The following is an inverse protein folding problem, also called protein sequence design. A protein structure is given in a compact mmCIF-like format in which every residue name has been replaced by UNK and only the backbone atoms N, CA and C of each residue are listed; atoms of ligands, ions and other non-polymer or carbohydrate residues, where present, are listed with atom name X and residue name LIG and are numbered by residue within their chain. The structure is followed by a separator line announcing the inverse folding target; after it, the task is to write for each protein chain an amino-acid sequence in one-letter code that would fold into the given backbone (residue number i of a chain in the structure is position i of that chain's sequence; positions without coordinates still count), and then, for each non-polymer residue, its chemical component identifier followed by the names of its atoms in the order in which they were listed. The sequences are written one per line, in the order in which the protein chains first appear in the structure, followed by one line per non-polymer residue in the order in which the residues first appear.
data_IF_072175265429
#
_entry.id   IF_072175265429
#
_cell.length_a   1.000
_cell.length_b   1.000
_cell.length_c   1.000
_cell.angle_alpha   90.00
_cell.angle_beta   90.00
_cell.angle_gamma   90.00
#
_symmetry.space_group_name_H-M   'P 1'
#
loop_
_entity.id
_entity.type
_entity.pdbx_description
1 polymer ?
#
# COMPACT_ATOMS: atom_id res chain seq x y z
N UNK A 1 14.86 7.81 12.27
CA UNK A 1 14.95 6.47 12.33
C UNK A 1 14.73 6.13 10.45
N UNK A 2 14.93 5.12 10.10
CA UNK A 2 14.44 4.74 8.84
C UNK A 2 13.27 3.95 9.11
N UNK A 3 12.65 4.46 7.40
CA UNK A 3 11.59 3.65 7.02
C UNK A 3 11.11 3.16 5.99
N UNK A 4 11.31 1.99 5.95
CA UNK A 4 10.89 1.45 4.39
C UNK A 4 9.29 1.58 3.91
N UNK A 5 9.25 1.92 2.85
CA UNK A 5 7.79 2.38 2.16
C UNK A 5 7.53 1.75 0.92
N UNK A 6 6.24 0.76 1.15
CA UNK A 6 6.04 -0.32 0.47
C UNK A 6 5.18 0.30 -0.44
N UNK A 7 4.91 1.13 -1.62
CA UNK A 7 3.74 0.99 -2.42
C UNK A 7 3.08 0.04 -3.18
N UNK A 8 1.83 -0.07 -3.45
CA UNK A 8 1.30 -0.77 -4.26
C UNK A 8 2.08 -1.15 -5.96
N UNK A 9 1.59 -2.06 -6.07
CA UNK A 9 2.03 -3.00 -7.41
C UNK A 9 1.53 -2.31 -8.46
N UNK A 10 0.03 -1.75 -8.02
CA UNK A 10 -0.43 -0.92 -9.14
C UNK A 10 -0.30 0.37 -8.90
N UNK A 11 0.25 1.19 -9.95
CA UNK A 11 0.48 2.27 -9.94
C UNK A 11 2.16 2.64 -9.36
N UNK A 12 2.56 3.76 -10.07
CA UNK A 12 3.52 4.53 -9.44
C UNK A 12 3.93 4.92 -8.04
N UNK A 13 4.79 4.74 -7.69
CA UNK A 13 5.51 4.83 -5.78
C UNK A 13 5.34 6.37 -5.89
N UNK A 14 5.67 7.03 -7.17
CA UNK A 14 5.78 8.39 -6.83
C UNK A 14 4.65 9.72 -6.20
N UNK A 15 2.93 8.44 -6.15
CA UNK A 15 2.28 9.50 -5.92
C UNK A 15 2.36 9.77 -4.02
N UNK A 16 3.14 8.67 -3.44
CA UNK A 16 4.18 9.26 -2.25
C UNK A 16 4.67 10.43 -2.29
N UNK A 17 5.24 11.09 -3.61
CA UNK A 17 5.96 12.23 -3.44
C UNK A 17 5.57 13.26 -4.67
N UNK A 18 4.40 13.32 -5.03
CA UNK A 18 3.56 13.85 -6.24
C UNK A 18 3.99 14.83 -6.11
N UNK A 19 4.71 15.55 -5.67
CA UNK A 19 5.04 17.75 -5.45
C UNK A 19 5.90 17.62 -4.69
N UNK A 20 6.17 19.16 -4.64
CA UNK A 20 6.88 19.45 -2.85
C UNK A 20 5.75 19.80 -2.10
N UNK A 21 4.95 19.80 -1.97
CA UNK A 21 3.33 20.29 -1.44
C UNK A 21 2.55 19.42 -1.11
N UNK A 22 2.69 18.44 -2.23
CA UNK A 22 1.87 17.00 -1.59
C UNK A 22 3.06 15.76 -2.13
N UNK A 23 3.85 15.62 -1.17
CA UNK A 23 4.83 14.31 -0.51
C UNK A 23 4.62 14.12 0.53
N UNK A 24 4.07 12.62 1.21
CA UNK A 24 4.19 12.06 2.45
C UNK A 24 5.90 12.22 2.51
N UNK A 25 6.83 11.80 1.95
CA UNK A 25 7.73 10.97 1.91
C UNK A 25 8.67 12.43 2.59
N UNK A 26 8.31 13.92 2.29
CA UNK A 26 9.00 14.83 2.34
C UNK A 26 8.70 15.44 3.76
N UNK A 27 7.24 15.02 3.81
CA UNK A 27 6.93 15.33 5.47
C UNK A 27 7.34 14.43 6.33
N UNK A 28 7.71 13.28 6.03
CA UNK A 28 8.61 12.27 7.16
C UNK A 28 9.89 12.75 7.13
N UNK A 29 10.44 13.34 6.44
CA UNK A 29 11.95 13.20 6.57
C UNK A 29 12.28 15.07 7.32
N UNK A 30 10.95 15.59 7.36
CA UNK A 30 10.62 16.89 8.25
C UNK A 30 10.56 16.94 9.30
N UNK A 31 10.13 15.51 9.54
CA UNK A 31 9.97 15.47 11.27
C UNK A 31 10.87 14.05 11.68
N UNK A 32 12.13 14.23 10.96
CA UNK A 32 13.38 13.40 11.57
C UNK A 32 13.26 11.68 11.31
N UNK A 33 12.34 11.40 10.32
CA UNK A 33 12.46 10.13 9.57
C UNK A 33 13.40 10.15 8.58
N UNK A 34 13.86 8.93 8.00
CA UNK A 34 14.44 8.73 6.93
C UNK A 34 13.93 7.85 5.86
N UNK A 35 12.62 8.35 5.28
CA UNK A 35 12.17 7.27 4.60
C UNK A 35 12.78 6.60 2.91
N UNK A 36 12.91 5.23 2.74
CA UNK A 36 13.53 4.60 1.50
C UNK A 36 12.34 3.86 0.97
N UNK A 37 11.79 4.27 -0.45
CA UNK A 37 11.15 4.21 -0.88
C UNK A 37 11.45 3.07 -1.91
N UNK A 38 10.60 1.96 -1.68
CA UNK A 38 10.19 1.11 -2.80
C UNK A 38 9.93 1.23 -3.93
N UNK A 39 10.62 1.38 -5.50
CA UNK A 39 10.04 1.34 -7.16
C UNK A 39 10.42 0.19 -7.75
N UNK A 40 8.78 -0.42 -7.61
CA UNK A 40 9.33 -1.41 -8.13
C UNK A 40 9.26 -1.80 -9.84
N UNK A 41 9.41 -0.84 -10.53
CA UNK A 41 8.99 -0.36 -11.64
C UNK A 41 8.12 -1.42 -12.87
N UNK A 42 8.37 -0.84 -14.17
CA UNK A 42 7.55 -2.17 -15.07
C UNK A 42 7.88 -3.13 -14.29
N UNK A 43 7.21 -4.36 -14.53
CA UNK A 43 7.52 -5.97 -14.64
C UNK A 43 8.53 -6.02 -15.86
N UNK A 44 9.86 -6.48 -16.03
CA UNK A 44 10.72 -7.12 -17.31
C UNK A 44 10.43 -8.20 -17.61
N UNK A 45 11.20 -9.04 -18.49
CA UNK A 45 10.81 -10.00 -18.63
C UNK A 45 11.27 -11.49 -17.79
N UNK A 46 11.71 -11.03 -16.56
CA UNK A 46 11.63 -11.90 -15.87
C UNK A 46 10.83 -12.12 -14.65
N UNK A 47 10.57 -10.67 -14.61
CA UNK A 47 9.46 -9.87 -13.19
C UNK A 47 7.88 -10.47 -14.06
N UNK A 48 7.60 -10.84 -15.31
CA UNK A 48 6.45 -11.08 -15.40
C UNK A 48 5.96 -12.55 -15.49
N UNK A 49 6.82 -13.49 -14.56
CA UNK A 49 6.73 -14.27 -14.38
C UNK A 49 6.95 -14.67 -12.80
N UNK A 50 7.03 -13.32 -12.45
CA UNK A 50 7.08 -13.58 -10.54
C UNK A 50 5.66 -13.76 -10.14
N UNK A 51 5.31 -14.36 -9.11
CA UNK A 51 4.39 -14.40 -8.00
C UNK A 51 4.14 -13.51 -7.07
N UNK A 52 3.08 -13.31 -5.97
CA UNK A 52 3.11 -12.60 -4.82
C UNK A 52 4.74 -12.90 -3.91
N UNK A 53 4.69 -14.03 -4.18
CA UNK A 53 5.85 -14.82 -2.93
C UNK A 53 7.40 -14.18 -3.24
N UNK A 54 7.47 -14.27 -5.12
CA UNK A 54 9.01 -13.44 -5.52
C UNK A 54 9.13 -11.94 -5.17
N UNK A 55 7.94 -11.73 -5.30
CA UNK A 55 7.83 -9.89 -5.08
C UNK A 55 7.66 -9.55 -3.06
N UNK A 56 7.46 -10.52 -2.42
CA UNK A 56 7.61 -10.33 -1.15
C UNK A 56 8.72 -10.96 -0.49
N UNK A 57 8.66 -12.46 -0.60
CA UNK A 57 10.10 -13.20 0.08
C UNK A 57 11.42 -12.69 -0.99
N UNK A 58 11.27 -12.23 -2.08
CA UNK A 58 12.42 -12.34 -2.96
C UNK A 58 13.17 -10.68 -2.93
N UNK A 59 12.28 -10.10 -4.11
CA UNK A 59 12.43 -8.61 -3.92
C UNK A 59 12.67 -7.65 -3.29
N UNK A 60 11.38 -7.73 -1.99
CA UNK A 60 10.87 -6.74 -1.13
C UNK A 60 12.19 -7.39 0.14
N UNK A 61 12.41 -8.61 0.04
CA UNK A 61 12.76 -9.17 0.89
C UNK A 61 14.68 -8.53 0.80
N UNK A 62 14.83 -8.65 -0.47
CA UNK A 62 16.27 -8.19 -0.76
C UNK A 62 16.13 -6.66 -0.20
N UNK A 63 15.20 -5.87 -0.61
CA UNK A 63 15.52 -4.28 -0.76
C UNK A 63 15.33 -4.26 0.67
N UNK A 64 14.67 -4.58 1.62
CA UNK A 64 14.91 -4.44 3.06
C UNK A 64 15.96 -4.75 3.93
N UNK A 65 16.67 -5.98 3.32
CA UNK A 65 18.17 -5.77 3.54
C UNK A 65 19.13 -5.08 3.41
N UNK A 66 19.14 -4.83 1.86
CA UNK A 66 19.49 -3.86 1.16
C UNK A 66 19.77 -2.25 2.56
N UNK A 67 18.19 -2.08 2.45
CA UNK A 67 18.21 -0.50 3.30
C UNK A 67 19.04 -0.85 4.74
N UNK A 68 18.73 -2.16 5.39
CA UNK A 68 18.83 -2.17 6.94
C UNK A 68 20.80 -2.26 6.80
N UNK A 69 21.53 -2.73 5.79
CA UNK A 69 22.73 -3.12 5.82
C UNK A 69 23.36 -1.27 5.75
N UNK A 70 22.51 -0.61 4.76
CA UNK A 70 22.51 0.59 4.29
C UNK A 70 22.11 1.97 5.92
N UNK A 71 21.83 1.73 6.41
CA UNK A 71 21.63 2.75 7.73
C UNK A 71 22.31 1.94 9.14
N UNK A 72 22.17 0.58 9.04
CA UNK A 72 22.77 0.12 10.35
C UNK A 72 22.52 -0.04 11.25
N UNK A 73 20.96 -0.04 11.23
CA UNK A 73 19.51 -0.01 12.18
C UNK A 73 18.41 -0.54 12.01
N UNK A 74 17.69 -1.11 13.06
CA UNK A 74 16.34 -2.18 12.87
C UNK A 74 15.47 -0.43 11.89
N UNK A 75 14.25 -1.24 11.42
CA UNK A 75 13.34 0.09 10.20
C UNK A 75 12.16 -0.15 10.80
N UNK A 76 11.84 0.82 11.04
CA UNK A 76 10.24 1.17 10.56
C UNK A 76 9.73 0.28 9.52
N UNK A 77 8.32 0.01 8.92
CA UNK A 77 7.51 -0.54 7.69
C UNK A 77 6.32 0.46 7.67
N UNK A 78 6.12 0.90 6.26
CA UNK A 78 4.84 1.60 6.04
C UNK A 78 4.82 1.17 4.47
N UNK A 79 3.25 0.61 4.46
CA UNK A 79 2.82 0.13 3.48
C UNK A 79 1.62 0.57 3.43
N UNK A 80 1.46 1.10 1.72
CA UNK A 80 -0.04 1.67 1.47
C UNK A 80 -0.33 0.84 0.37
N UNK A 81 -2.06 0.31 0.09
CA UNK A 81 -2.88 0.06 -0.24
C UNK A 81 -2.28 -1.14 -0.34
N UNK A 82 -2.64 -2.04 -1.19
CA UNK A 82 -1.97 -3.69 -1.59
C UNK A 82 -0.26 -3.41 -0.92
N UNK A 83 0.03 -2.64 -0.93
CA UNK A 83 1.86 -2.56 -0.27
C UNK A 83 1.45 -3.18 1.17
N UNK A 84 0.35 -2.36 1.58
CA UNK A 84 0.10 -2.97 2.62
C UNK A 84 0.29 -4.37 3.67
N UNK A 85 -0.04 -5.37 2.41
CA UNK A 85 -0.06 -6.97 2.57
C UNK A 85 1.45 -7.33 2.29
N UNK A 86 1.96 -6.69 1.25
CA UNK A 86 3.20 -7.02 1.15
C UNK A 86 4.35 -6.59 2.75
N UNK A 87 4.32 -5.41 2.80
CA UNK A 87 4.45 -4.88 4.51
C UNK A 87 4.46 -5.82 5.68
N UNK A 88 3.18 -6.49 5.29
CA UNK A 88 2.72 -7.15 6.49
C UNK A 88 3.38 -8.65 6.93
N UNK A 89 3.43 -9.02 5.47
CA UNK A 89 4.07 -10.50 5.08
C UNK A 89 5.53 -10.28 5.43
N UNK A 90 6.32 -9.00 4.74
CA UNK A 90 7.40 -8.59 5.19
C UNK A 90 7.80 -8.65 6.61
N UNK A 91 7.11 -7.64 7.28
CA UNK A 91 7.31 -7.75 8.46
C UNK A 91 6.98 -8.48 9.74
N UNK A 92 6.17 -9.51 9.32
CA UNK A 92 6.07 -10.70 10.04
C UNK A 92 7.42 -11.98 9.75
N UNK A 93 8.17 -11.79 8.62
CA UNK A 93 9.51 -12.70 8.37
C UNK A 93 10.47 -12.21 9.02
N UNK A 94 10.40 -10.82 8.87
CA UNK A 94 11.59 -9.86 9.60
C UNK A 94 11.61 -8.99 11.14
N UNK A 95 10.22 -9.80 11.61
CA UNK A 95 10.05 -9.61 13.47
C UNK A 95 11.62 -8.99 13.70
N UNK A 96 11.95 -9.73 13.96
CA UNK A 96 13.28 -9.36 14.77
C UNK A 96 14.03 -7.87 14.71
N UNK A 97 14.05 -7.55 13.42
CA UNK A 97 14.50 -6.86 12.34
C UNK A 97 13.72 -5.36 12.29
N UNK A 98 12.36 -5.82 12.34
CA UNK A 98 11.54 -4.34 12.09
C UNK A 98 11.24 -3.79 13.45
N UNK A 99 11.30 -2.21 14.42
CA UNK A 99 10.59 -1.40 15.14
C UNK A 99 9.33 -1.21 15.10
N UNK A 100 8.50 -0.73 13.92
CA UNK A 100 7.21 -0.58 13.73
C UNK A 100 6.68 -0.67 12.54
N UNK A 101 5.16 -1.19 12.18
CA UNK A 101 4.35 -1.36 11.27
C UNK A 101 3.40 -0.23 10.91
N UNK A 102 3.35 0.32 9.85
CA UNK A 102 2.19 1.63 9.73
C UNK A 102 1.63 0.79 7.96
N UNK A 103 0.09 0.72 8.27
CA UNK A 103 -0.60 0.28 7.42
C UNK A 103 -1.68 1.58 6.93
N UNK A 104 -1.72 1.86 6.09
CA UNK A 104 -2.22 2.90 4.97
C UNK A 104 -3.41 2.29 3.90
N UNK A 105 -4.52 2.20 4.58
CA UNK A 105 -5.55 1.80 3.33
C UNK A 105 -5.49 0.50 2.95
N UNK A 106 -4.88 -0.34 3.68
CA UNK A 106 -4.64 -1.93 3.67
C UNK A 106 -5.74 -2.76 3.54
N UNK A 107 -6.32 -3.44 2.76
CA UNK A 107 -7.70 -4.09 2.39
C UNK A 107 -6.74 -5.59 3.02
N UNK A 108 -7.80 -6.32 4.00
CA UNK A 108 -7.50 -7.33 4.87
C UNK A 108 -8.59 -8.80 4.62
N UNK A 109 -10.00 -8.39 4.65
CA UNK A 109 -11.52 -9.08 4.66
C UNK A 109 -11.55 -8.60 3.19
N UNK A 110 -11.67 -9.08 1.91
CA UNK A 110 -11.77 -8.38 0.80
C UNK A 110 -13.72 -8.82 0.75
N UNK A 111 -13.99 -9.67 1.62
CA UNK A 111 -15.90 -10.06 1.33
C UNK A 111 -16.58 -9.36 2.49
N UNK A 112 -15.51 -8.43 3.62
CA UNK A 112 -16.49 -7.60 4.43
C UNK A 112 -17.53 -6.79 4.03
N UNK A 113 -17.72 -5.97 2.58
CA UNK A 113 -19.01 -5.56 2.64
C UNK A 113 -19.45 -4.93 1.10
N UNK A 114 -18.74 -6.10 0.09
CA UNK A 114 -18.88 -5.65 -1.06
C UNK A 114 -18.42 -6.97 -1.72
N UNK A 115 -18.92 -8.43 -0.87
CA UNK A 115 -18.76 -9.77 -1.27
C UNK A 115 -19.11 -9.99 -2.92
N UNK A 116 -20.43 -9.78 -3.16
CA UNK A 116 -20.78 -9.86 -5.04
C UNK A 116 -19.47 -9.28 -5.61
N UNK A 117 -19.24 -8.16 -5.31
CA UNK A 117 -18.24 -7.32 -6.23
C UNK A 117 -16.44 -7.96 -5.86
N UNK A 118 -16.58 -8.64 -5.35
CA UNK A 118 -15.38 -8.80 -4.93
C UNK A 118 -15.11 -10.62 -5.62
N UNK A 119 -16.25 -11.40 -5.52
CA UNK A 119 -16.34 -12.52 -6.27
C UNK A 119 -16.31 -12.57 -7.87
N UNK A 120 -16.89 -11.60 -8.67
CA UNK A 120 -17.12 -10.76 -9.62
C UNK A 120 -15.75 -10.57 -10.04
N UNK A 121 -14.87 -9.85 -8.90
CA UNK A 121 -13.17 -9.39 -9.60
C UNK A 121 -12.50 -10.95 -9.39
N UNK A 122 -12.59 -11.89 -8.55
CA UNK A 122 -12.23 -13.10 -8.26
C UNK A 122 -11.98 -13.85 -10.01
N UNK A 123 -13.95 -13.76 -10.01
CA UNK A 123 -13.86 -14.86 -11.25
C UNK A 123 -13.26 -14.21 -12.91
N UNK A 124 -12.71 -12.69 -12.25
CA UNK A 124 -11.90 -12.45 -13.64
C UNK A 124 -10.71 -12.92 -14.01
N UNK A 125 -10.35 -13.41 -12.81
CA UNK A 125 -8.77 -13.89 -12.48
C UNK A 125 -8.60 -15.04 -14.12
N UNK A 126 -9.96 -15.91 -14.24
CA UNK A 126 -9.80 -16.67 -15.09
C UNK A 126 -9.30 -15.94 -16.87
N UNK A 127 -10.55 -15.29 -16.68
CA UNK A 127 -10.62 -14.12 -18.21
C UNK A 127 -9.50 -13.76 -18.33
N UNK A 128 -8.29 -13.16 -17.10
CA UNK A 128 -6.94 -12.45 -17.14
C UNK A 128 -5.94 -13.42 -17.96
N UNK A 129 -6.47 -14.90 -17.45
CA UNK A 129 -5.50 -15.74 -17.52
C UNK A 129 -5.52 -16.05 -19.18
N UNK A 130 -6.85 -16.22 -19.63
CA UNK A 130 -6.89 -16.61 -21.38
C UNK A 130 -7.11 -15.62 -22.15
N UNK A 131 -7.31 -14.03 -21.94
CA UNK A 131 -6.73 -13.31 -22.93
C UNK A 131 -4.75 -12.71 -22.80
N UNK A 132 -4.89 -12.60 -21.63
CA UNK A 132 -3.59 -12.09 -21.58
C UNK A 132 -1.97 -13.03 -21.16
N UNK A 133 -2.30 -14.66 -20.98
CA UNK A 133 -1.38 -15.17 -21.27
C UNK A 133 -0.19 -15.46 -21.70
N UNK A 134 -0.56 -14.88 -22.89
CA UNK A 134 0.87 -14.52 -24.09
C UNK A 134 1.67 -13.68 -23.67
N UNK A 135 1.36 -12.63 -22.95
CA UNK A 135 1.85 -11.12 -22.83
C UNK A 135 2.64 -11.40 -21.31
N UNK A 136 1.88 -12.31 -20.72
CA UNK A 136 2.80 -12.52 -19.22
C UNK A 136 2.33 -11.58 -17.99
N UNK A 137 1.73 -10.56 -18.53
CA UNK A 137 0.95 -9.14 -17.89
C UNK A 137 -0.47 -8.90 -18.06
N UNK A 138 -1.14 -8.33 -16.86
CA UNK A 138 -2.51 -7.48 -16.68
C UNK A 138 -2.14 -6.03 -17.23
N UNK A 139 -2.70 -5.82 -18.96
CA UNK A 139 -2.41 -4.42 -19.00
C UNK A 139 -3.10 -3.38 -18.00
N UNK A 140 -2.30 -1.99 -18.33
CA UNK A 140 -2.75 -1.03 -17.26
C UNK A 140 -4.18 -0.28 -17.80
N UNK A 141 -4.58 -0.95 -18.92
CA UNK A 141 -6.08 -0.21 -19.34
C UNK A 141 -6.80 -1.23 -18.85
N UNK A 142 -6.61 -2.76 -18.72
CA UNK A 142 -7.25 -3.43 -18.02
C UNK A 142 -7.46 -3.02 -16.21
N UNK A 143 -6.47 -2.74 -15.97
CA UNK A 143 -6.67 -2.46 -14.51
C UNK A 143 -7.27 -1.17 -14.12
N UNK A 144 -7.47 -0.18 -15.28
CA UNK A 144 -7.57 0.81 -15.23
C UNK A 144 -9.26 1.20 -15.22
N UNK A 145 -9.82 -0.10 -16.07
CA UNK A 145 -11.14 -0.23 -16.27
C UNK A 145 -11.88 -0.92 -15.06
N UNK A 146 -10.83 -1.79 -14.39
CA UNK A 146 -11.64 -2.01 -13.19
C UNK A 146 -11.65 -1.40 -12.19
N UNK A 147 -10.71 -0.56 -11.87
CA UNK A 147 -10.82 0.47 -10.73
C UNK A 147 -12.31 1.79 -11.18
N UNK A 148 -12.30 1.78 -12.91
CA UNK A 148 -13.10 2.83 -12.74
C UNK A 148 -14.68 2.47 -13.09
N UNK A 149 -14.94 0.64 -12.28
CA UNK A 149 -16.55 0.03 -11.99
C UNK A 149 -16.63 0.18 -10.76
N UNK A 150 -15.57 0.34 -10.37
CA UNK A 150 -15.67 1.20 -8.83
C UNK A 150 -16.71 2.24 -8.19
N UNK A 151 -16.53 2.84 -9.52
CA UNK A 151 -17.22 4.48 -9.18
C UNK A 151 -17.28 4.93 -10.51
N UNK A 152 -18.06 4.44 -11.51
CA UNK A 152 -17.90 4.71 -13.01
C UNK A 152 -18.23 6.50 -13.18
N UNK A 153 -19.05 7.11 -12.30
CA UNK A 153 -19.23 8.98 -12.26
C UNK A 153 -18.26 9.70 -11.50
N UNK A 154 -16.84 8.98 -11.60
CA UNK A 154 -16.11 9.94 -10.90
C UNK A 154 -15.51 10.28 -11.87
N UNK A 155 -15.72 9.94 -12.71
CA UNK A 155 -14.58 10.86 -13.84
C UNK A 155 -15.80 11.79 -13.93
N UNK A 156 -16.71 11.87 -14.62
CA UNK A 156 -17.61 12.91 -14.75
C UNK A 156 -17.52 14.03 -13.63
N UNK A 157 -17.44 13.91 -12.39
CA UNK A 157 -17.79 15.05 -11.04
C UNK A 157 -16.36 15.13 -11.33
N UNK A 158 -15.03 14.83 -11.30
CA UNK A 158 -13.89 15.52 -11.37
C UNK A 158 -13.38 16.54 -12.40
N UNK A 159 -14.17 15.90 -13.36
CA UNK A 159 -14.18 16.94 -14.68
C UNK A 159 -14.58 18.10 -14.79
N UNK A 160 -15.63 18.12 -14.53
CA UNK A 160 -17.08 19.47 -13.97
C UNK A 160 -16.05 20.31 -13.16
N UNK A 161 -15.92 19.51 -11.92
CA UNK A 161 -14.98 20.48 -10.91
C UNK A 161 -13.81 21.12 -11.63
N UNK A 162 -12.73 20.35 -12.07
CA UNK A 162 -12.06 20.67 -13.17
C UNK A 162 -11.93 22.14 -13.91
N UNK A 163 -13.04 21.77 -14.77
CA UNK A 163 -13.69 22.65 -15.80
C UNK A 163 -14.03 24.44 -15.10
N UNK A 164 -14.31 24.39 -13.66
CA UNK A 164 -14.28 25.20 -13.09
C UNK A 164 -13.02 25.93 -12.03
N UNK A 165 -12.10 25.70 -12.55
CA UNK A 165 -10.83 26.17 -11.89
C UNK A 165 -10.01 26.89 -12.66
N UNK A 166 -9.60 27.81 -11.62
CA UNK A 166 -8.98 28.78 -12.77
C UNK A 166 -7.68 27.75 -13.03
N UNK A 167 -7.26 27.92 -13.90
CA UNK A 167 -5.71 27.04 -15.10
C UNK A 167 -4.52 27.80 -14.29
N UNK A 168 -4.52 28.50 -13.99
CA UNK A 168 -3.22 29.15 -12.96
C UNK A 168 -3.46 29.00 -11.58
N UNK A 169 -4.22 28.43 -10.95
CA UNK A 169 -4.51 27.85 -9.80
C UNK A 169 -3.70 26.67 -9.35
N UNK A 170 -3.14 26.88 -8.24
CA UNK A 170 -2.36 25.44 -7.53
C UNK A 170 -3.26 24.35 -7.63
N UNK A 171 -4.11 24.43 -7.28
CA UNK A 171 -5.33 23.36 -7.39
C UNK A 171 -5.46 22.81 -9.03
N UNK A 172 -5.36 23.74 -10.10
CA UNK A 172 -5.04 22.98 -11.28
C UNK A 172 -4.05 22.67 -11.73
N UNK A 173 -3.42 22.48 -10.87
CA UNK A 173 -1.50 21.81 -11.43
C UNK A 173 -1.70 20.53 -10.57
N UNK A 174 -2.27 20.55 -9.23
CA UNK A 174 -2.28 19.36 -8.48
C UNK A 174 -3.27 18.76 -9.32
N UNK A 175 -4.57 18.82 -9.73
CA UNK A 175 -5.41 18.23 -10.64
C UNK A 175 -4.48 17.43 -11.67
N UNK A 176 -3.53 17.86 -12.95
CA UNK A 176 -2.85 17.79 -13.32
C UNK A 176 -1.77 16.97 -12.91
N UNK A 177 -0.83 16.98 -12.15
CA UNK A 177 -0.59 16.17 -11.70
C UNK A 177 -0.69 14.72 -10.83
N UNK A 178 -1.99 14.94 -10.57
CA UNK A 178 -2.87 13.52 -10.17
C UNK A 178 -2.81 13.06 -11.69
N UNK A 179 -3.79 13.13 -12.28
CA UNK A 179 -4.13 12.74 -13.29
C UNK A 179 -3.09 12.16 -14.43
N UNK A 180 -2.48 12.48 -14.33
CA UNK A 180 -0.54 12.38 -14.81
C UNK A 180 -0.77 11.28 -14.54
N UNK A 181 -0.16 11.20 -12.89
CA UNK A 181 -0.07 9.72 -12.65
C UNK A 181 -0.88 9.12 -12.53
N UNK A 182 -2.20 8.88 -13.02
CA UNK A 182 -3.38 8.38 -12.80
C UNK A 182 -3.03 7.31 -14.05
N UNK A 183 -2.31 8.02 -15.29
CA UNK A 183 -2.27 7.57 -16.25
C UNK A 183 -1.09 7.07 -16.77
N UNK A 184 -0.04 6.93 -15.94
CA UNK A 184 1.27 6.60 -15.79
C UNK A 184 1.01 5.17 -14.94
N UNK A 185 0.38 4.76 -15.37
CA UNK A 185 0.18 2.91 -14.84
C UNK A 185 1.37 2.14 -15.40
N UNK A 186 1.31 1.25 -14.47
CA UNK A 186 1.98 0.35 -14.41
C UNK A 186 1.49 -1.32 -14.87
N UNK A 187 1.89 -2.10 -15.85
CA UNK A 187 1.42 -3.65 -16.28
C UNK A 187 1.63 -4.16 -15.07
N UNK A 188 0.28 -5.25 -14.18
CA UNK A 188 1.03 -6.14 -13.50
C UNK A 188 1.08 -7.17 -13.78
N UNK A 189 2.36 -8.46 -13.33
CA UNK A 189 2.85 -9.60 -13.28
C UNK A 189 1.53 -10.19 -13.49
N UNK A 190 1.04 -11.12 -14.56
CA UNK A 190 0.28 -12.22 -14.94
C UNK A 190 -0.18 -12.78 -13.72
N UNK A 191 0.99 -13.39 -13.14
CA UNK A 191 0.91 -14.70 -12.07
C UNK A 191 0.37 -14.10 -10.20
N UNK A 192 0.84 -12.62 -10.53
CA UNK A 192 0.06 -11.12 -9.45
C UNK A 192 -1.24 -11.17 -9.62
N UNK A 193 -1.24 -11.12 -10.59
CA UNK A 193 -2.90 -10.48 -11.04
C UNK A 193 -3.92 -11.80 -10.44
N UNK A 194 -3.40 -12.77 -11.10
CA UNK A 194 -4.36 -14.33 -10.89
C UNK A 194 -4.17 -14.48 -9.47
N UNK A 195 -2.89 -14.49 -8.32
CA UNK A 195 -3.28 -14.91 -7.18
C UNK A 195 -4.16 -13.63 -6.26
N UNK A 196 -3.76 -12.20 -6.55
CA UNK A 196 -4.38 -11.20 -6.15
C UNK A 196 -6.26 -11.20 -6.56
N UNK A 197 -6.34 -11.32 -7.57
CA UNK A 197 -7.75 -12.05 -7.98
C UNK A 197 -8.39 -12.95 -7.58
N UNK A 198 -7.78 -14.40 -8.13
CA UNK A 198 -8.55 -15.04 -7.12
C UNK A 198 -8.22 -15.64 -5.86
N UNK A 199 -6.69 -15.58 -5.08
CA UNK A 199 -7.09 -15.63 -3.98
C UNK A 199 -7.12 -14.58 -3.13
N UNK A 200 -7.14 -13.82 -3.01
CA UNK A 200 -7.93 -12.19 -2.56
C UNK A 200 -8.91 -11.96 -2.44
N UNK A 201 -9.31 -11.42 -3.82
CA UNK A 201 -10.72 -11.24 -4.08
C UNK A 201 -12.07 -12.20 -4.08
N UNK A 202 -11.36 -13.26 -4.45
CA UNK A 202 -12.22 -15.08 -4.98
C UNK A 202 -12.72 -15.22 -3.54
N UNK A 203 -11.37 -15.87 -3.25
CA UNK A 203 -11.00 -16.68 -2.10
C UNK A 203 -11.06 -16.16 -0.61
N UNK A 204 -10.42 -14.63 -0.54
CA UNK A 204 -10.46 -14.27 0.99
C UNK A 204 -9.62 -14.61 1.60
N UNK A 205 -8.20 -15.31 0.87
CA UNK A 205 -7.60 -15.80 1.69
C UNK A 205 -6.94 -15.17 2.98
N UNK A 206 -6.72 -13.56 2.75
CA UNK A 206 -5.98 -13.09 3.87
C UNK A 206 -7.37 -13.20 4.79
N UNK A 207 -8.53 -12.52 4.71
CA UNK A 207 -9.67 -12.48 5.81
C UNK A 207 -9.59 -13.56 6.48
N UNK A 208 -9.77 -14.95 5.44
CA UNK A 208 -10.15 -16.17 6.16
C UNK A 208 -8.61 -17.23 6.69
N UNK A 209 -7.59 -16.52 6.84
CA UNK A 209 -6.14 -16.62 7.73
C UNK A 209 -5.61 -17.83 7.06
N UNK A 210 -5.80 -17.71 6.12
CA UNK A 210 -5.30 -18.76 4.79
C UNK A 210 -4.10 -18.57 3.92
N UNK A 211 -4.04 -17.09 3.68
CA UNK A 211 -2.72 -16.82 3.08
C UNK A 211 -1.31 -17.05 3.60
N UNK A 212 -0.50 -17.41 2.22
CA UNK A 212 0.78 -18.16 2.72
C UNK A 212 1.91 -16.81 1.67
N UNK A 213 2.51 -16.83 2.29
CA UNK A 213 4.07 -16.57 1.55
C UNK A 213 5.01 -17.41 1.41
N UNK A 214 5.93 -17.80 0.61
CA UNK A 214 7.08 -18.99 0.85
C UNK A 214 6.75 -20.18 1.62
N UNK A 215 5.73 -20.77 1.41
CA UNK A 215 4.79 -21.42 2.45
C UNK A 215 4.16 -21.12 4.37
N UNK A 216 4.83 -20.07 4.43
CA UNK A 216 4.67 -19.62 5.88
C UNK A 216 3.13 -18.74 5.68
N UNK A 217 2.42 -19.41 6.55
CA UNK A 217 0.52 -18.54 7.12
C UNK A 217 1.52 -17.32 7.55
N UNK A 218 0.69 -16.20 6.76
CA UNK A 218 0.58 -14.60 6.84
C UNK A 218 -0.81 -14.60 8.29
N UNK A 219 -0.66 -14.42 9.70
CA UNK A 219 -1.28 -13.78 10.31
C UNK A 219 -0.62 -12.92 10.98
N UNK A 220 -1.50 -11.66 11.53
CA UNK A 220 -1.53 -10.13 11.77
C UNK A 220 -1.68 -10.79 13.26
N UNK A 221 -1.82 -11.48 14.00
CA UNK A 221 -1.32 -12.17 15.61
C UNK A 221 -0.70 -12.49 15.93
N UNK A 222 1.12 -12.76 14.75
CA UNK A 222 2.08 -13.18 14.75
C UNK A 222 2.82 -11.78 14.95
N UNK A 223 3.05 -10.98 14.78
CA UNK A 223 3.02 -9.57 14.73
C UNK A 223 2.94 -8.89 15.84
N UNK A 224 3.94 -9.03 16.69
CA UNK A 224 3.41 -8.08 18.10
C UNK A 224 4.13 -7.39 18.62
N UNK A 225 4.79 -6.53 17.47
CA UNK A 225 5.32 -5.20 17.75
C UNK A 225 4.33 -4.30 17.48
N UNK A 226 4.40 -2.27 17.62
CA UNK A 226 3.72 -1.63 17.66
C UNK A 226 3.45 -1.54 15.89
N UNK A 227 1.70 -1.05 15.71
CA UNK A 227 1.32 -1.28 14.58
C UNK A 227 0.11 0.10 14.41
N UNK A 228 0.30 0.47 13.21
CA UNK A 228 -0.58 1.78 13.45
C UNK A 228 -1.53 1.22 11.64
N UNK A 229 -2.94 1.24 11.93
CA UNK A 229 -3.79 0.96 10.97
C UNK A 229 -4.41 1.83 10.19
N UNK A 230 -4.45 3.13 8.97
CA UNK A 230 -4.56 3.96 9.28
C UNK A 230 -6.23 3.45 8.16
N UNK A 231 -7.44 3.83 8.54
CA UNK A 231 -8.44 3.38 7.74
C UNK A 231 -9.39 4.46 7.35
N UNK A 232 -8.86 5.07 5.78
CA UNK A 232 -9.70 6.51 5.42
C UNK A 232 -11.22 6.21 5.41
N UNK A 233 -12.12 6.74 6.44
CA UNK A 233 -13.56 6.82 6.24
C UNK A 233 -13.86 6.77 5.05
N UNK A 234 -14.07 7.35 4.02
CA UNK A 234 -14.55 7.30 2.45
C UNK A 234 -13.81 6.83 1.58
N UNK A 235 -12.79 5.85 1.91
CA UNK A 235 -12.63 4.81 0.61
C UNK A 235 -13.45 3.79 0.60
N UNK A 236 -13.30 4.21 -1.44
CA UNK A 236 -14.46 3.50 -1.98
C UNK A 236 -13.72 2.43 -2.55
N UNK A 237 -11.90 2.55 -2.73
CA UNK A 237 -11.28 1.52 -3.26
C UNK A 237 -11.07 0.18 -2.27
N UNK A 238 -10.62 0.33 -0.91
CA UNK A 238 -10.52 -0.59 0.04
C UNK A 238 -11.91 0.01 1.06
N UNK A 239 -12.57 -0.77 1.24
CA UNK A 239 -13.60 -0.57 1.77
C UNK A 239 -13.37 -0.41 3.44
N UNK A 240 -13.59 0.58 4.30
CA UNK A 240 -13.17 0.57 5.75
C UNK A 240 -13.48 -0.50 6.64
N UNK A 241 -14.21 -1.53 6.67
CA UNK A 241 -14.64 -3.10 7.10
C UNK A 241 -13.23 -3.78 6.93
N UNK A 242 -13.18 -3.52 5.63
CA UNK A 242 -11.74 -4.71 5.21
C UNK A 242 -10.42 -4.40 5.80
N UNK A 243 -10.16 -2.73 5.96
CA UNK A 243 -9.15 -2.29 6.60
C UNK A 243 -9.08 -2.63 8.25
N UNK A 244 -10.53 -2.47 8.71
CA UNK A 244 -10.85 -2.43 10.12
C UNK A 244 -10.91 -3.99 10.84
N UNK A 245 -11.38 -5.05 9.86
CA UNK A 245 -10.66 -6.40 10.07
C UNK A 245 -9.00 -6.66 10.67
N UNK A 246 -8.25 -6.04 9.74
CA UNK A 246 -6.83 -6.00 9.30
C UNK A 246 -6.07 -5.19 11.07
N UNK A 247 -7.19 -4.13 11.66
CA UNK A 247 -6.79 -3.59 12.54
C UNK A 247 -7.14 -4.42 13.79
N UNK A 248 -8.49 -5.13 13.84
CA UNK A 248 -8.42 -6.22 14.78
C UNK A 248 -8.16 -7.73 14.84
N UNK A 249 -7.17 -7.59 14.00
CA UNK A 249 -6.42 -9.29 14.15
C UNK A 249 -5.27 -8.76 14.41
N UNK A 250 -4.34 -7.27 14.88
CA UNK A 250 -3.42 -6.73 15.37
C UNK A 250 -3.26 -6.90 17.18
N UNK A 251 -2.48 -7.37 17.59
CA UNK A 251 -2.22 -7.23 18.71
C UNK A 251 -1.83 -6.39 19.79
N UNK A 252 -1.50 -5.22 18.77
CA UNK A 252 -0.49 -4.25 19.24
C UNK A 252 -0.95 -3.05 18.28
N UNK A 253 -1.93 -2.40 17.96
CA UNK A 253 -2.52 -1.84 17.08
C UNK A 253 -2.90 -0.50 17.97
N UNK A 254 -2.59 0.75 17.12
CA UNK A 254 -3.27 1.81 17.38
C UNK A 254 -4.00 2.23 15.65
N UNK A 255 -5.18 2.85 15.68
CA UNK A 255 -6.25 3.07 14.61
C UNK A 255 -6.18 4.47 14.25
N UNK A 256 -6.34 5.24 13.40
CA UNK A 256 -6.57 6.53 12.71
C UNK A 256 -7.36 6.23 11.41
N UNK A 257 -8.73 6.90 11.97
CA UNK A 257 -9.95 6.48 11.18
C UNK A 257 -9.88 8.40 10.02
N UNK A 258 -9.14 8.49 9.33
CA UNK A 258 -9.00 10.00 8.56
C UNK A 258 -10.73 10.33 7.70
N UNK A 259 -11.34 11.61 7.70
CA UNK A 259 -12.41 11.48 7.32
C UNK A 259 -12.35 12.34 5.65
N UNK A 260 -10.73 10.86 5.34
CA UNK A 260 -10.62 11.17 3.66
C UNK A 260 -10.79 10.07 2.73
N UNK A 261 -10.65 10.24 1.40
CA UNK A 261 -10.82 8.65 0.62
C UNK A 261 -9.15 7.92 0.24
N UNK A 262 -9.28 6.94 -0.18
CA UNK A 262 -8.20 6.24 -0.55
C UNK A 262 -6.98 7.38 -1.03
N UNK A 263 -7.14 7.90 -2.24
CA UNK A 263 -5.90 8.83 -3.10
C UNK A 263 -5.51 10.18 -2.06
N UNK A 264 -7.44 10.45 -1.62
CA UNK A 264 -7.18 11.56 -0.64
C UNK A 264 -6.21 11.81 0.69
N UNK A 265 -5.97 10.68 1.37
CA UNK A 265 -5.20 10.39 2.61
C UNK A 265 -4.10 10.90 2.20
N UNK A 266 -3.40 10.57 1.00
CA UNK A 266 -1.64 10.87 0.53
C UNK A 266 -1.72 12.10 -0.27
N UNK A 267 -2.21 12.57 -1.10
CA UNK A 267 -2.52 14.10 -1.80
C UNK A 267 -3.39 14.84 -1.73
N UNK A 268 -4.41 14.43 -0.80
CA UNK A 268 -5.51 15.77 -0.44
C UNK A 268 -4.96 16.93 0.54
N UNK A 269 -5.93 17.84 -0.03
CA UNK A 269 -5.56 19.25 0.82
C UNK A 269 -5.60 19.10 2.27
N UNK A 270 -6.28 18.32 2.89
CA UNK A 270 -6.10 17.53 4.66
C UNK A 270 -5.16 16.68 4.47
N UNK A 271 -4.43 16.05 4.38
CA UNK A 271 -3.86 14.95 3.79
C UNK A 271 -3.07 15.16 5.56
N UNK A 272 -1.98 15.92 5.09
CA UNK A 272 -0.58 16.63 6.31
C UNK A 272 -1.51 16.43 7.39
N UNK A 273 -2.80 17.28 7.61
CA UNK A 273 -3.31 17.41 9.47
C UNK A 273 -3.64 16.17 10.14
N UNK A 274 -4.85 15.67 9.15
CA UNK A 274 -5.19 14.34 9.03
C UNK A 274 -4.41 12.68 9.08
N UNK A 275 -3.42 12.67 8.23
CA UNK A 275 -2.65 11.47 8.30
C UNK A 275 -1.25 11.70 8.55
N UNK A 276 -0.87 12.20 7.60
CA UNK A 276 0.73 12.73 7.47
C UNK A 276 1.41 13.44 9.27
N UNK A 277 1.24 14.01 9.88
CA UNK A 277 1.44 14.23 11.13
C UNK A 277 1.04 13.74 12.08
N UNK A 278 -0.26 13.42 12.37
CA UNK A 278 -0.32 11.38 13.05
C UNK A 278 0.87 10.62 12.99
N UNK A 279 0.41 10.36 11.10
CA UNK A 279 1.85 8.76 11.24
C UNK A 279 3.04 9.07 11.88
N UNK A 280 3.43 10.52 11.10
CA UNK A 280 4.68 10.88 11.59
C UNK A 280 5.21 11.26 13.08
N UNK A 281 4.61 11.18 13.92
CA UNK A 281 4.26 11.46 15.12
C UNK A 281 4.68 9.97 15.99
N UNK A 282 3.52 8.97 15.34
CA UNK A 282 3.41 7.79 15.72
C UNK A 282 4.96 6.84 15.85
N UNK A 283 5.05 7.08 13.93
CA UNK A 283 6.52 6.19 13.90
C UNK A 283 7.85 6.96 15.06
N UNK A 284 7.84 8.40 15.43
CA UNK A 284 8.84 8.87 15.79
C UNK A 284 8.84 8.58 17.45
N UNK A 285 7.60 8.09 17.73
CA UNK A 285 7.24 7.76 19.34
C UNK A 285 7.83 5.79 19.24
N UNK A 286 7.35 5.14 17.87
CA UNK A 286 7.78 4.12 17.84
C UNK A 286 9.26 3.39 17.26
N UNK A 287 10.04 4.62 17.12
CA UNK A 287 11.49 4.66 16.77
C UNK A 287 12.15 3.86 17.56
N UNK A 288 13.04 2.67 17.25
CA UNK A 288 14.40 1.92 18.05
C UNK A 288 15.03 3.06 18.81
N UNK A 289 14.87 2.47 20.34
CA UNK A 289 15.89 3.53 20.90
C UNK A 289 17.01 2.67 21.67
N UNK A 290 18.24 3.04 20.92
CA UNK A 290 19.46 1.54 21.27
C UNK A 290 19.68 1.62 23.28
N UNK A 291 19.95 0.72 24.04
CA UNK A 291 19.73 0.88 25.08
C UNK A 291 21.17 1.47 25.60
N UNK A 292 21.44 2.30 26.33
CA UNK A 292 22.33 2.82 26.41
C UNK A 292 22.59 1.74 28.09
N UNK A 293 23.96 0.88 27.34
CA UNK A 293 24.61 -0.25 28.34
C UNK A 293 25.02 0.98 29.77
N UNK A 294 24.32 1.34 30.68
CA UNK A 294 25.02 1.13 32.07
C UNK A 294 26.54 0.71 31.75
N UNK A 295 27.34 1.53 32.09
CA UNK A 295 28.88 1.08 32.52
C UNK A 295 28.54 0.23 33.77
N UNK A 296 28.89 -1.34 33.36
CA UNK A 296 29.09 -1.66 34.51
C UNK A 296 29.91 -1.18 35.90
N UNK A 297 29.67 -0.62 36.99
CA UNK A 297 30.59 -0.19 37.94
C UNK A 297 31.07 -1.55 38.85
#
# INVERSE_FOLDING_TARGET
MPVLVVPSLINRAYILDLSAERSLLRRLARRGLRPLLVDWARPGPVERGFTLTDYIAGRLDAAFAAAATHVDAPLGILGYCMGGLLALALAQRRKREVTALALLATPWDFHAEQIEQARVLGNFATVADASFGALGELPVDVIQALFLSLDPLLALRKFTRFASLDPNAAEAREFVALEDWLNDGVPLALPVARESLAQWYGANEPGSGVWRVAGTAIEPARFDKPALVVVPARDRIVPPASAIALAAALPRVSRLDPPLGHIGMIVGRHAAQAVWDPLAAWLVEHRWTARVRKPKS
#
